data_IF_733865166686
#
_entry.id   IF_733865166686
#
_cell.length_a   1.000
_cell.length_b   1.000
_cell.length_c   1.000
_cell.angle_alpha   90.00
_cell.angle_beta   90.00
_cell.angle_gamma   90.00
#
_symmetry.space_group_name_H-M   'P 1'
#
loop_
_entity.id
_entity.type
_entity.pdbx_description
1 polymer ?
#
# COMPACT_ATOMS: atom_id res chain seq x y z
N UNK A 1 -6.62 1.77 -13.42
CA UNK A 1 -6.61 1.80 -12.18
C UNK A 1 -7.50 2.93 -11.56
N UNK A 2 -7.32 4.28 -11.61
CA UNK A 2 -7.75 5.38 -10.88
C UNK A 2 -9.32 5.19 -10.52
N UNK A 3 -10.19 5.00 -11.60
CA UNK A 3 -11.41 4.92 -11.80
C UNK A 3 -11.81 3.54 -10.46
N UNK A 4 -11.28 2.55 -10.13
CA UNK A 4 -11.55 1.70 -9.06
C UNK A 4 -11.02 2.29 -7.99
N UNK A 5 -9.95 2.78 -7.76
CA UNK A 5 -9.53 3.27 -6.98
C UNK A 5 -10.13 4.15 -6.15
N UNK A 6 -11.21 5.07 -6.94
CA UNK A 6 -12.18 5.82 -5.98
C UNK A 6 -13.21 5.32 -5.66
N UNK A 7 -13.90 4.64 -7.03
CA UNK A 7 -15.36 4.19 -6.55
C UNK A 7 -15.29 2.83 -6.17
N UNK A 8 -14.12 2.02 -6.24
CA UNK A 8 -14.44 0.60 -5.57
C UNK A 8 -14.43 -0.17 -6.99
N UNK A 9 -14.58 -1.81 -6.46
CA UNK A 9 -15.09 -2.21 -7.80
C UNK A 9 -17.00 -2.52 -8.08
N UNK A 10 -17.73 -2.64 -7.09
CA UNK A 10 -19.13 -2.83 -7.50
C UNK A 10 -19.55 -1.46 -8.36
N UNK A 11 -19.19 -0.40 -7.72
CA UNK A 11 -19.74 0.74 -7.97
C UNK A 11 -19.28 1.06 -9.39
N UNK A 12 -18.36 0.64 -9.86
CA UNK A 12 -17.36 0.80 -10.68
C UNK A 12 -18.49 0.16 -12.27
N UNK A 13 -18.60 0.75 -13.17
CA UNK A 13 -19.62 0.53 -14.64
C UNK A 13 -18.34 -0.03 -15.53
N UNK A 14 -18.94 -0.58 -16.15
CA UNK A 14 -17.45 -1.15 -17.70
C UNK A 14 -18.12 0.38 -18.49
N UNK A 15 -19.08 1.11 -18.61
CA UNK A 15 -18.87 2.03 -19.22
C UNK A 15 -18.26 3.58 -18.40
N UNK A 16 -18.48 3.66 -17.18
CA UNK A 16 -17.51 4.16 -16.60
C UNK A 16 -15.94 3.91 -16.94
N UNK A 17 -15.30 2.91 -17.09
CA UNK A 17 -14.23 2.23 -17.67
C UNK A 17 -14.21 2.89 -18.89
N UNK A 18 -14.67 2.32 -19.74
CA UNK A 18 -14.76 2.84 -21.07
C UNK A 18 -14.40 4.44 -21.63
N UNK A 19 -15.14 5.18 -20.91
CA UNK A 19 -15.24 6.78 -20.79
C UNK A 19 -13.68 7.16 -20.00
N UNK A 20 -13.10 6.83 -19.31
CA UNK A 20 -12.16 6.87 -18.75
C UNK A 20 -10.86 6.61 -19.70
N UNK A 21 -10.95 5.21 -20.29
CA UNK A 21 -9.95 4.79 -21.09
C UNK A 21 -9.74 5.40 -22.58
N UNK A 22 -10.77 5.99 -22.80
CA UNK A 22 -11.00 6.34 -24.41
C UNK A 22 -11.20 5.49 -25.26
N UNK A 23 -12.08 4.44 -24.94
CA UNK A 23 -11.65 2.64 -25.56
C UNK A 23 -13.35 2.28 -26.34
N UNK A 24 -13.24 1.76 -26.85
CA UNK A 24 -14.71 0.99 -27.05
C UNK A 24 -14.81 -0.17 -26.47
N UNK A 25 -16.15 -0.50 -25.97
CA UNK A 25 -16.36 -1.96 -25.52
C UNK A 25 -15.57 -3.06 -26.40
N UNK A 26 -15.75 -3.50 -27.57
CA UNK A 26 -14.47 -4.56 -27.78
C UNK A 26 -13.62 -4.39 -27.40
N UNK A 27 -12.77 -3.48 -27.90
CA UNK A 27 -11.30 -3.30 -27.61
C UNK A 27 -11.40 -3.64 -25.77
N UNK A 28 -11.75 -3.47 -24.66
CA UNK A 28 -12.11 -3.53 -23.64
C UNK A 28 -11.98 -4.95 -23.54
N UNK A 29 -12.97 -5.84 -24.08
CA UNK A 29 -13.07 -7.29 -23.79
C UNK A 29 -11.99 -7.68 -24.76
N UNK A 30 -11.42 -7.47 -25.63
CA UNK A 30 -10.05 -8.19 -26.54
C UNK A 30 -8.90 -7.78 -25.62
N UNK A 31 -8.68 -6.42 -24.64
CA UNK A 31 -7.59 -6.39 -24.10
C UNK A 31 -7.60 -7.49 -22.55
N UNK A 32 -8.73 -7.50 -22.16
CA UNK A 32 -8.52 -7.70 -20.67
C UNK A 32 -9.82 -8.81 -20.21
N UNK A 33 -10.35 -9.32 -21.39
CA UNK A 33 -11.19 -10.64 -21.28
C UNK A 33 -12.69 -9.29 -20.42
N UNK A 34 -12.70 -9.40 -19.44
CA UNK A 34 -13.81 -8.75 -18.64
C UNK A 34 -13.30 -7.57 -17.71
N UNK A 35 -14.31 -6.94 -17.02
CA UNK A 35 -13.91 -6.22 -15.45
C UNK A 35 -13.36 -6.92 -14.79
N UNK A 36 -13.46 -8.21 -14.61
CA UNK A 36 -12.67 -8.61 -13.07
C UNK A 36 -11.62 -8.46 -13.68
N UNK A 37 -11.14 -9.13 -14.87
CA UNK A 37 -9.53 -9.15 -15.06
C UNK A 37 -8.74 -7.93 -15.14
N UNK A 38 -9.94 -7.04 -15.95
CA UNK A 38 -8.85 -5.41 -15.59
C UNK A 38 -8.94 -4.86 -13.67
N UNK A 39 -9.56 -5.51 -13.51
CA UNK A 39 -9.50 -5.16 -11.88
C UNK A 39 -8.27 -6.00 -11.04
N UNK A 40 -8.27 -6.98 -11.48
CA UNK A 40 -7.23 -7.76 -11.12
C UNK A 40 -5.74 -7.11 -11.61
N UNK A 41 -5.52 -6.33 -12.57
CA UNK A 41 -4.38 -6.48 -13.75
C UNK A 41 -3.81 -4.29 -13.06
N UNK A 42 -5.38 -3.92 -12.48
CA UNK A 42 -5.16 -2.62 -11.80
C UNK A 42 -4.51 -2.86 -10.27
N UNK A 43 -5.19 -3.75 -9.60
CA UNK A 43 -4.42 -3.83 -8.04
C UNK A 43 -2.85 -4.09 -8.40
N UNK A 44 -2.64 -5.33 -9.31
CA UNK A 44 -1.32 -5.45 -10.02
C UNK A 44 -0.08 -4.07 -10.38
N UNK A 45 -0.87 -3.22 -11.37
CA UNK A 45 -0.30 -1.95 -11.59
C UNK A 45 0.02 -1.30 -10.62
N UNK A 46 -0.94 -1.11 -9.28
CA UNK A 46 -1.01 -0.37 -7.88
C UNK A 46 0.27 -1.25 -7.04
N UNK A 47 0.68 -2.00 -6.78
CA UNK A 47 1.50 -2.71 -6.36
C UNK A 47 2.85 -2.40 -6.83
N UNK A 48 2.92 -2.42 -8.27
CA UNK A 48 4.16 -2.44 -9.15
C UNK A 48 4.88 -1.10 -8.85
N UNK A 49 3.75 -0.02 -9.01
CA UNK A 49 3.90 1.19 -8.52
C UNK A 49 4.36 1.75 -7.09
N UNK A 50 3.96 1.11 -6.00
CA UNK A 50 3.94 1.84 -4.67
C UNK A 50 5.50 0.74 -4.12
N UNK A 51 5.56 -0.52 -4.97
CA UNK A 51 6.70 -1.19 -4.58
C UNK A 51 8.35 -0.40 -5.13
N UNK A 52 7.96 -0.14 -6.58
CA UNK A 52 9.00 0.62 -6.93
C UNK A 52 9.24 2.37 -6.01
N UNK A 53 8.19 2.88 -5.58
CA UNK A 53 8.46 4.00 -4.98
C UNK A 53 9.73 3.46 -3.83
N UNK A 54 8.36 2.19 -2.91
CA UNK A 54 9.54 1.99 -1.81
C UNK A 54 11.14 1.83 -2.22
N UNK A 55 11.39 0.95 -3.36
CA UNK A 55 12.75 0.50 -3.61
C UNK A 55 13.25 1.94 -3.93
N UNK A 56 12.94 2.52 -4.70
CA UNK A 56 13.64 3.97 -4.95
C UNK A 56 13.80 4.62 -3.98
N UNK A 57 13.15 4.32 -2.73
CA UNK A 57 13.41 4.96 -1.23
C UNK A 57 14.46 4.60 -0.91
N UNK A 58 14.55 3.39 -0.81
CA UNK A 58 15.77 2.46 -0.12
C UNK A 58 16.88 2.80 -0.75
N UNK A 59 17.57 3.20 -2.64
CA UNK A 59 18.38 2.91 -3.04
C UNK A 59 19.10 4.40 -3.22
N UNK A 60 18.44 5.67 -2.93
CA UNK A 60 18.92 6.48 -2.43
C UNK A 60 18.52 7.20 -1.10
N UNK A 61 18.42 6.53 0.12
CA UNK A 61 18.59 6.70 1.37
C UNK A 61 20.12 6.47 2.01
N UNK A 62 20.50 7.21 3.16
CA UNK A 62 21.58 6.70 3.32
C UNK A 62 21.73 5.78 4.10
N UNK A 63 20.45 5.41 4.68
CA UNK A 63 20.36 3.99 5.11
C UNK A 63 18.79 3.23 4.81
N UNK A 64 18.64 2.02 4.68
CA UNK A 64 17.50 1.46 4.29
C UNK A 64 16.66 1.61 5.54
N UNK A 65 16.63 1.85 6.87
CA UNK A 65 15.91 2.35 7.45
C UNK A 65 15.30 3.69 7.84
N UNK A 66 16.52 4.32 7.65
CA UNK A 66 16.12 6.00 6.60
C UNK A 66 15.02 5.70 5.58
N UNK A 67 15.46 5.13 4.74
CA UNK A 67 13.82 5.14 3.87
C UNK A 67 12.54 4.55 4.10
N UNK A 68 13.16 3.08 5.02
CA UNK A 68 11.87 2.94 5.85
C UNK A 68 11.02 3.80 6.53
N UNK A 69 11.76 4.72 7.59
CA UNK A 69 10.88 5.63 8.02
C UNK A 69 10.54 6.61 7.66
N UNK A 70 10.51 6.87 6.23
CA UNK A 70 10.58 8.30 5.07
C UNK A 70 9.20 7.89 4.32
N UNK A 71 9.22 6.42 4.42
CA UNK A 71 8.00 5.79 3.71
C UNK A 71 6.79 5.76 4.32
N UNK A 72 7.26 5.29 5.92
CA UNK A 72 6.21 5.54 7.21
C UNK A 72 5.52 6.63 7.21
N UNK A 73 6.27 8.05 7.01
CA UNK A 73 5.98 9.15 7.13
C UNK A 73 5.08 9.83 6.40
N UNK A 74 5.95 9.16 4.82
CA UNK A 74 5.30 10.23 3.56
C UNK A 74 3.86 9.60 3.85
N UNK A 75 3.07 8.75 4.13
CA UNK A 75 1.45 7.99 4.45
C UNK A 75 0.16 9.09 4.82
N UNK A 76 0.92 9.97 6.17
CA UNK A 76 0.62 11.01 6.40
C UNK A 76 0.48 12.54 5.92
N UNK A 77 1.09 12.57 4.35
CA UNK A 77 2.24 13.87 3.58
C UNK A 77 1.41 13.63 2.28
N UNK A 78 0.83 12.82 2.05
CA UNK A 78 -0.10 12.94 0.65
C UNK A 78 -1.05 13.79 0.65
N UNK A 79 -1.28 14.24 -0.89
CA UNK A 79 -2.41 15.00 -1.17
C UNK A 79 -3.44 14.95 -0.65
N UNK A 80 -4.48 16.01 -0.71
CA UNK A 80 -6.28 15.35 -0.35
C UNK A 80 -6.44 14.22 -1.01
N UNK A 81 -5.99 14.54 -2.35
CA UNK A 81 -7.16 13.24 -3.40
C UNK A 81 -6.12 11.86 -2.63
N UNK A 82 -4.79 11.99 -2.69
CA UNK A 82 -4.06 10.91 -2.24
C UNK A 82 -4.81 10.22 -0.96
N UNK A 83 -4.90 11.39 0.18
CA UNK A 83 -5.41 10.59 1.51
C UNK A 83 -6.66 10.52 1.21
N UNK A 84 -7.35 10.60 0.51
CA UNK A 84 -9.13 10.76 0.78
C UNK A 84 -8.91 9.40 -0.48
N UNK A 85 -8.45 8.78 -1.32
CA UNK A 85 -8.53 7.78 -1.95
C UNK A 85 -8.02 6.57 -1.02
N UNK A 86 -6.92 6.39 0.24
CA UNK A 86 -6.41 5.40 0.47
C UNK A 86 -5.66 4.58 -0.03
N UNK A 87 -5.70 3.31 0.55
CA UNK A 87 -4.96 2.20 0.03
C UNK A 87 -5.95 1.42 -0.70
N UNK A 88 -5.38 1.08 -2.13
CA UNK A 88 -5.90 0.03 -3.19
C UNK A 88 -6.55 -1.30 -2.74
N UNK A 89 -5.48 -1.65 -2.19
CA UNK A 89 -5.19 -3.10 -1.51
C UNK A 89 -5.78 -2.92 -0.20
N UNK A 90 -6.09 -2.08 0.86
CA UNK A 90 -7.01 -1.81 1.73
C UNK A 90 -8.39 -1.83 1.53
N UNK A 91 -8.68 -1.19 0.51
CA UNK A 91 -9.83 -0.96 -0.53
C UNK A 91 -10.67 -2.35 -1.18
N UNK A 92 -9.73 -3.43 -1.71
CA UNK A 92 -9.79 -4.64 -2.29
C UNK A 92 -10.37 -5.20 -1.25
N UNK A 93 -9.70 -5.06 -0.08
CA UNK A 93 -9.65 -6.44 0.91
C UNK A 93 -11.08 -6.08 1.97
N UNK A 94 -11.58 -5.07 2.31
CA UNK A 94 -12.57 -4.60 2.56
C UNK A 94 -13.85 -4.79 1.75
N UNK A 95 -13.65 -4.69 0.24
CA UNK A 95 -14.76 -4.71 -0.56
C UNK A 95 -15.09 -6.20 -0.63
N UNK A 96 -13.98 -6.88 -1.29
CA UNK A 96 -14.05 -7.97 -2.19
C UNK A 96 -13.21 -9.59 -1.31
N UNK A 97 -12.25 -8.97 -0.42
CA UNK A 97 -11.56 -10.23 -0.18
C UNK A 97 -11.97 -11.53 0.61
N UNK A 98 -13.63 -11.52 1.39
CA UNK A 98 -14.56 -12.23 1.67
C UNK A 98 -15.30 -12.91 0.42
N UNK A 99 -15.90 -12.79 -0.44
CA UNK A 99 -16.50 -12.60 -1.96
C UNK A 99 -15.93 -13.55 -3.14
N UNK A 100 -14.89 -12.93 -3.04
CA UNK A 100 -13.54 -13.74 -4.19
C UNK A 100 -12.37 -13.76 -4.04
N UNK A 101 -12.01 -15.20 -4.55
CA UNK A 101 -10.96 -15.97 -3.91
C UNK A 101 -9.47 -15.50 -5.08
N UNK A 102 -9.73 -14.66 -6.13
CA UNK A 102 -8.56 -14.33 -6.49
C UNK A 102 -8.10 -12.46 -5.87
N UNK A 103 -8.95 -12.12 -5.62
CA UNK A 103 -9.16 -10.81 -4.84
C UNK A 103 -8.28 -10.98 -3.58
N UNK A 104 -8.61 -11.87 -2.76
CA UNK A 104 -8.09 -12.32 -1.68
C UNK A 104 -6.90 -13.39 -2.00
N UNK A 105 -6.40 -13.91 -2.83
CA UNK A 105 -4.91 -14.41 -2.90
C UNK A 105 -3.84 -13.70 -3.19
N UNK A 106 -4.34 -12.05 -4.49
CA UNK A 106 -3.61 -10.98 -4.71
C UNK A 106 -2.97 -10.21 -3.33
N UNK A 107 -4.21 -9.94 -2.43
CA UNK A 107 -4.24 -9.58 -1.40
C UNK A 107 -3.17 -10.11 -0.87
N UNK A 108 -3.21 -11.37 0.05
CA UNK A 108 -2.48 -11.86 0.42
C UNK A 108 -0.82 -12.39 0.21
N UNK A 109 -0.91 -12.66 -1.42
CA UNK A 109 0.34 -12.23 -1.86
C UNK A 109 1.43 -11.00 -1.47
N UNK A 110 0.44 -10.32 -1.90
CA UNK A 110 1.06 -8.73 -1.65
C UNK A 110 1.45 -8.20 -0.51
N UNK A 111 1.10 -8.42 0.99
CA UNK A 111 1.07 -8.06 2.02
C UNK A 111 2.20 -8.98 2.61
N UNK A 112 2.12 -10.28 1.95
CA UNK A 112 3.39 -11.15 2.25
C UNK A 112 4.64 -10.32 1.73
N UNK A 113 4.69 -10.22 0.26
CA UNK A 113 5.90 -9.94 -0.56
C UNK A 113 6.37 -8.27 0.61
N UNK A 114 4.94 -7.74 0.91
CA UNK A 114 5.48 -6.38 1.92
C UNK A 114 6.11 -6.82 2.94
N UNK A 115 5.75 -7.68 3.74
CA UNK A 115 6.65 -8.12 4.70
C UNK A 115 7.83 -8.45 4.90
N UNK A 116 8.01 -9.25 4.23
CA UNK A 116 9.32 -9.77 3.45
C UNK A 116 10.11 -8.74 3.10
N UNK A 117 10.17 -7.57 2.83
CA UNK A 117 10.69 -6.39 1.80
C UNK A 117 10.99 -6.12 3.65
N UNK A 118 10.25 -5.17 4.31
CA UNK A 118 10.42 -4.47 5.77
C UNK A 118 11.25 -5.41 6.54
N UNK A 119 11.29 -6.91 6.21
CA UNK A 119 11.48 -7.95 7.19
C UNK A 119 13.31 -7.68 6.82
N UNK A 120 13.65 -7.28 5.58
CA UNK A 120 14.94 -7.38 5.23
C UNK A 120 15.45 -6.41 5.70
N UNK A 121 15.28 -5.11 5.50
CA UNK A 121 15.30 -3.48 5.70
C UNK A 121 15.34 -3.88 7.20
N UNK A 122 14.49 -4.36 7.76
CA UNK A 122 14.45 -4.18 9.16
C UNK A 122 16.15 -5.32 10.08
N UNK A 123 16.51 -6.06 9.44
CA UNK A 123 17.56 -6.72 9.83
C UNK A 123 18.89 -6.49 9.47
N UNK A 124 18.82 -5.79 8.27
CA UNK A 124 19.91 -4.49 7.57
C UNK A 124 19.84 -3.56 8.58
N UNK A 125 19.03 -2.67 9.05
CA UNK A 125 18.74 -1.56 10.08
C UNK A 125 19.68 -2.31 11.36
N UNK A 126 18.95 -3.29 11.95
CA UNK A 126 19.51 -3.65 12.71
C UNK A 126 21.23 -4.45 12.77
N UNK A 127 21.66 -4.66 11.97
CA UNK A 127 23.07 -5.10 12.44
C UNK A 127 23.75 -3.50 11.67
N UNK A 128 23.36 -2.34 11.65
CA UNK A 128 23.93 -0.83 11.40
C UNK A 128 23.73 -0.50 12.77
N UNK A 129 22.69 -1.22 13.58
CA UNK A 129 22.65 -0.47 15.37
C UNK A 129 21.62 0.77 15.28
N UNK A 130 20.42 0.34 13.99
CA UNK A 130 19.76 1.48 13.62
C UNK A 130 18.47 1.27 14.56
N UNK A 131 18.20 -0.21 14.78
CA UNK A 131 17.35 -1.02 15.09
C UNK A 131 17.17 -1.52 16.60
N UNK A 132 16.39 -1.85 17.49
CA UNK A 132 17.07 -2.33 18.89
C UNK A 132 17.26 -3.73 18.33
N UNK A 133 18.70 -4.51 18.88
CA UNK A 133 18.48 -5.74 18.97
C UNK A 133 17.74 -6.63 19.31
N UNK A 134 16.61 -6.34 20.10
CA UNK A 134 15.72 -6.91 21.00
C UNK A 134 14.34 -7.06 20.14
N UNK A 135 14.37 -6.11 19.17
CA UNK A 135 13.38 -6.04 18.13
C UNK A 135 12.94 -7.48 17.41
N UNK A 136 12.35 -8.50 17.42
CA UNK A 136 12.08 -9.44 16.50
C UNK A 136 11.63 -8.57 14.78
N UNK A 137 12.25 -8.78 13.82
CA UNK A 137 12.18 -8.15 12.36
C UNK A 137 10.79 -8.75 11.79
N UNK A 138 10.27 -9.90 11.88
CA UNK A 138 9.33 -10.04 11.58
C UNK A 138 7.80 -9.62 12.04
N UNK A 139 8.07 -9.43 13.53
CA UNK A 139 6.93 -9.18 13.92
C UNK A 139 7.05 -7.72 14.11
N UNK A 140 8.10 -6.57 14.16
CA UNK A 140 7.89 -5.90 13.53
C UNK A 140 8.03 -4.76 12.02
N UNK A 141 8.30 -5.85 10.94
CA UNK A 141 7.54 -6.04 9.70
C UNK A 141 5.79 -5.68 9.84
N UNK A 142 5.65 -6.86 9.92
CA UNK A 142 3.59 -6.82 10.17
C UNK A 142 3.12 -5.79 11.01
N UNK A 143 4.16 -5.49 12.15
CA UNK A 143 3.51 -4.04 12.58
C UNK A 143 3.33 -3.20 12.33
N UNK A 144 4.46 -2.89 11.12
CA UNK A 144 4.50 -1.60 10.26
C UNK A 144 3.49 -1.81 9.18
N UNK A 145 3.23 -2.73 8.53
CA UNK A 145 2.78 -2.85 7.40
C UNK A 145 1.05 -2.55 8.13
N UNK A 146 0.94 -3.05 9.40
CA UNK A 146 -0.69 -3.02 9.68
C UNK A 146 -0.78 -1.66 10.27
N UNK A 147 -0.03 -0.93 10.99
CA UNK A 147 0.42 0.76 11.01
C UNK A 147 0.30 1.68 9.42
N UNK A 148 0.84 0.91 8.58
CA UNK A 148 0.73 1.76 7.37
C UNK A 148 -0.88 1.60 7.02
N UNK A 149 -1.41 0.26 6.99
CA UNK A 149 -2.70 0.05 6.61
C UNK A 149 -3.78 1.42 7.60
N UNK A 150 -3.99 0.90 8.63
CA UNK A 150 -4.43 2.01 9.71
C UNK A 150 -4.25 2.81 9.44
N UNK A 151 -3.09 3.53 8.85
CA UNK A 151 -3.05 5.79 8.50
C UNK A 151 -3.68 5.27 7.52
N UNK A 152 -3.26 4.63 6.47
CA UNK A 152 -4.70 4.84 5.04
C UNK A 152 -5.81 4.80 5.38
N UNK A 153 -6.43 3.95 6.36
CA UNK A 153 -7.57 3.88 6.44
C UNK A 153 -8.52 5.45 7.30
N UNK A 154 -7.74 5.76 8.47
CA UNK A 154 -7.68 7.00 8.82
C UNK A 154 -7.65 8.50 8.43
N UNK A 155 -6.58 8.16 7.52
CA UNK A 155 -6.59 9.75 6.54
C UNK A 155 -7.75 9.07 5.32
N UNK A 156 -8.27 8.26 4.83
CA UNK A 156 -9.73 8.19 4.39
C UNK A 156 -10.68 8.50 4.63
N UNK A 157 -10.76 8.37 6.19
CA UNK A 157 -11.54 8.84 7.26
C UNK A 157 -11.19 10.52 7.63
N UNK A 158 -10.30 11.07 7.45
CA UNK A 158 -10.72 12.60 7.57
C UNK A 158 -9.80 12.93 8.48
N UNK A 159 -9.25 12.19 9.59
CA UNK A 159 -8.20 12.14 10.01
C UNK A 159 -7.09 13.36 10.33
N UNK A 160 -6.94 13.93 10.72
CA UNK A 160 -5.57 15.34 10.49
C UNK A 160 -4.41 14.90 10.26
N UNK A 161 -3.36 15.20 9.04
CA UNK A 161 -2.32 15.05 8.90
C UNK A 161 -1.31 14.97 9.83
N UNK A 162 -1.73 15.91 11.09
CA UNK A 162 -0.67 16.39 12.50
C UNK A 162 -1.21 14.45 13.14
N UNK A 163 -2.26 14.46 13.50
CA UNK A 163 -2.66 12.77 14.01
C UNK A 163 -1.32 11.66 13.51
N UNK A 164 -1.82 11.75 12.20
CA UNK A 164 -1.18 10.44 11.51
C UNK A 164 0.13 10.67 11.63
N UNK A 165 0.43 11.80 11.80
CA UNK A 165 1.89 12.07 11.86
C UNK A 165 3.02 11.37 13.03
N UNK A 166 2.10 12.00 13.97
CA UNK A 166 1.96 11.43 15.50
C UNK A 166 1.90 9.62 15.77
N UNK A 167 1.12 9.18 14.91
CA UNK A 167 0.96 7.79 15.16
C UNK A 167 2.64 7.35 14.46
N UNK A 168 2.68 7.55 13.21
CA UNK A 168 3.88 7.51 12.41
C UNK A 168 5.09 7.35 13.33
N UNK A 169 5.44 8.32 13.79
CA UNK A 169 6.26 8.68 14.88
C UNK A 169 6.63 7.85 15.69
N UNK A 170 5.18 7.07 16.41
CA UNK A 170 5.35 6.46 17.51
C UNK A 170 5.49 5.54 17.02
N UNK A 171 5.57 4.65 15.87
CA UNK A 171 5.34 3.24 15.56
C UNK A 171 7.16 2.97 15.25
N UNK A 172 7.88 4.32 14.51
CA UNK A 172 9.47 4.40 13.87
C UNK A 172 10.09 4.34 15.78
N UNK A 173 9.47 5.51 16.49
CA UNK A 173 10.39 5.19 17.65
C UNK A 173 10.14 4.00 18.43
N UNK A 174 9.53 3.52 18.76
CA UNK A 174 9.31 1.99 18.88
C UNK A 174 10.31 0.92 18.45
N UNK A 175 10.86 1.23 17.39
CA UNK A 175 12.14 0.27 17.08
C UNK A 175 13.52 0.79 17.22
N UNK A 176 13.56 1.75 17.66
CA UNK A 176 15.16 2.54 18.07
C UNK A 176 15.57 2.31 18.76
N UNK A 177 16.97 1.84 18.72
CA UNK A 177 17.75 1.51 20.49
C UNK A 177 17.08 3.00 21.70
N UNK A 178 17.01 2.25 22.68
CA UNK A 178 16.90 3.16 23.92
C UNK A 178 18.51 3.74 24.69
#
# INVERSE_FOLDING_TARGET
MNVFWEHGYEATSTDDLLRAMGIGRQSMYDAFGDKHRLYLEALQLYETETGSELFGRVTRAPSPFVALCDYVLSVAEGSSLDLSRGCFYVNATTELAQSDPDVRAMVRASGARCVAAFEEILKEAKRRGEVDPSVDERVAANFLLNTISGLRVSAKAGVPPNDLRGIASLAISSLKPR
#
